data_IF_447632795055
#
_entry.id   IF_447632795055
#
_cell.length_a   1.000
_cell.length_b   1.000
_cell.length_c   1.000
_cell.angle_alpha   90.00
_cell.angle_beta   90.00
_cell.angle_gamma   90.00
#
_symmetry.space_group_name_H-M   'P 1'
#
loop_
_entity.id
_entity.type
_entity.pdbx_description
1 polymer ?
#
# COMPACT_ATOMS: atom_id res chain seq x y z
N UNK A 1 -2.06 25.19 22.44
CA UNK A 1 -1.86 23.60 22.33
C UNK A 1 -1.12 23.30 20.84
N UNK A 2 -0.54 22.86 20.20
CA UNK A 2 -0.10 22.52 18.91
C UNK A 2 -0.66 21.03 18.49
N UNK A 3 -1.25 21.48 17.39
CA UNK A 3 -1.57 19.88 16.78
C UNK A 3 -0.84 18.62 16.49
N UNK A 4 -1.00 17.99 16.87
CA UNK A 4 0.20 16.68 16.80
C UNK A 4 0.19 16.49 15.27
N UNK A 5 1.84 16.32 15.11
CA UNK A 5 2.45 16.13 13.50
C UNK A 5 1.85 14.70 12.78
N UNK A 6 1.50 15.12 11.91
CA UNK A 6 1.16 13.97 10.15
C UNK A 6 2.20 13.56 10.76
N UNK A 7 2.46 12.00 10.27
CA UNK A 7 3.79 11.36 10.20
C UNK A 7 4.01 11.40 8.54
N UNK A 8 5.10 11.97 8.19
CA UNK A 8 5.80 12.12 7.00
C UNK A 8 6.42 11.08 6.87
N UNK A 9 6.69 9.80 6.33
CA UNK A 9 7.11 8.85 6.09
C UNK A 9 7.95 8.98 4.85
N UNK A 10 8.42 10.08 4.66
CA UNK A 10 9.43 10.60 3.05
C UNK A 10 10.60 10.58 3.61
N UNK A 11 10.85 9.75 4.62
CA UNK A 11 12.55 9.71 4.62
C UNK A 11 13.32 8.18 4.11
N UNK A 12 13.44 8.18 2.73
CA UNK A 12 13.86 7.24 2.30
C UNK A 12 15.33 6.02 2.58
N UNK A 13 15.68 6.52 4.13
CA UNK A 13 17.47 6.34 4.27
C UNK A 13 17.13 5.50 6.10
N UNK A 14 15.95 5.43 6.51
CA UNK A 14 16.14 4.77 7.39
C UNK A 14 15.29 3.44 7.44
N UNK A 15 16.16 1.75 7.63
CA UNK A 15 15.92 0.65 7.98
C UNK A 15 14.37 0.46 8.23
N UNK A 16 14.15 -0.29 7.48
CA UNK A 16 12.62 -1.31 8.09
C UNK A 16 12.84 -1.53 9.29
N UNK A 17 11.79 -1.16 10.61
CA UNK A 17 11.56 -1.49 11.86
C UNK A 17 10.43 -2.69 11.27
N UNK A 18 10.74 -3.89 12.01
CA UNK A 18 9.70 -4.98 12.36
C UNK A 18 10.07 -5.17 14.03
N UNK A 19 8.49 -5.28 14.34
CA UNK A 19 8.24 -5.87 15.77
C UNK A 19 7.31 -7.00 15.59
N UNK A 20 8.53 -7.71 16.49
CA UNK A 20 8.17 -9.35 16.94
C UNK A 20 7.50 -9.89 17.86
N UNK A 21 6.86 -10.47 17.76
CA UNK A 21 5.51 -10.69 19.59
C UNK A 21 6.01 -12.14 19.31
N UNK A 22 6.58 -12.73 19.76
CA UNK A 22 6.95 -13.98 20.09
C UNK A 22 7.16 -14.79 21.65
N UNK A 23 6.53 -15.47 22.11
CA UNK A 23 6.93 -16.06 23.33
C UNK A 23 8.50 -16.85 23.74
N UNK A 24 8.36 -18.04 22.68
CA UNK A 24 9.28 -18.95 22.49
C UNK A 24 10.67 -17.76 22.31
N UNK A 25 11.73 -17.60 22.95
CA UNK A 25 12.74 -16.97 22.70
C UNK A 25 13.37 -17.44 21.43
N UNK A 26 14.14 -18.33 21.37
CA UNK A 26 14.24 -19.32 19.88
C UNK A 26 14.14 -18.99 18.67
N UNK A 27 12.69 -19.35 19.07
CA UNK A 27 11.69 -18.51 17.69
C UNK A 27 12.08 -17.39 17.51
N UNK A 28 11.26 -16.55 18.14
CA UNK A 28 11.80 -15.16 18.08
C UNK A 28 13.48 -14.71 17.35
N UNK A 29 14.10 -15.39 18.04
CA UNK A 29 15.99 -14.98 17.69
C UNK A 29 16.01 -15.28 16.79
N UNK A 30 15.94 -16.74 16.14
CA UNK A 30 15.86 -16.88 14.63
C UNK A 30 15.02 -16.33 13.78
N UNK A 31 13.66 -16.23 13.94
CA UNK A 31 13.17 -14.98 12.84
C UNK A 31 13.75 -13.80 13.07
N UNK A 32 14.36 -12.82 13.94
CA UNK A 32 15.33 -12.04 13.88
C UNK A 32 16.35 -11.75 12.98
N UNK A 33 17.02 -12.88 13.58
CA UNK A 33 18.66 -13.02 12.42
C UNK A 33 18.24 -13.34 11.12
N UNK A 34 17.28 -14.10 10.67
CA UNK A 34 16.84 -14.32 8.96
C UNK A 34 16.74 -12.56 8.65
N UNK A 35 16.02 -11.96 9.77
CA UNK A 35 15.54 -10.73 8.66
C UNK A 35 16.41 -9.37 9.01
N UNK A 36 17.18 -9.91 10.00
CA UNK A 36 18.65 -8.35 9.84
C UNK A 36 19.63 -8.76 8.86
N UNK A 37 19.50 -10.19 8.31
CA UNK A 37 20.39 -10.08 7.02
C UNK A 37 19.79 -9.87 6.05
N UNK A 38 18.70 -9.11 5.54
CA UNK A 38 17.87 -8.76 5.15
C UNK A 38 17.70 -6.80 5.04
N UNK A 39 18.79 -6.50 6.42
CA UNK A 39 19.26 -4.90 6.15
C UNK A 39 17.72 -4.48 6.89
N UNK A 40 16.49 -5.18 7.66
CA UNK A 40 15.82 -4.80 8.44
C UNK A 40 16.44 -4.88 9.41
N UNK A 41 15.81 -3.74 10.64
CA UNK A 41 15.94 -3.46 12.53
C UNK A 41 14.35 -4.39 12.74
N UNK A 42 15.13 -5.00 13.74
CA UNK A 42 13.81 -5.86 14.18
C UNK A 42 13.70 -5.57 16.21
N UNK A 43 12.96 -5.48 16.58
CA UNK A 43 13.02 -5.29 18.25
C UNK A 43 11.96 -6.95 18.41
N UNK A 44 12.41 -7.74 19.28
CA UNK A 44 11.48 -8.72 20.01
C UNK A 44 11.24 -8.79 21.55
N UNK A 45 9.97 -9.34 21.14
CA UNK A 45 8.98 -9.15 22.61
C UNK A 45 8.21 -10.49 23.12
N UNK A 46 8.53 -10.87 24.42
CA UNK A 46 8.01 -11.98 24.74
C UNK A 46 6.91 -12.04 24.96
N UNK A 47 6.41 -11.26 26.08
CA UNK A 47 4.44 -10.91 26.11
C UNK A 47 3.83 -10.03 25.38
N UNK A 48 2.60 -10.64 25.09
CA UNK A 48 1.35 -10.02 24.46
C UNK A 48 1.16 -8.35 24.46
N UNK A 49 0.95 -7.95 25.89
CA UNK A 49 0.69 -6.75 26.43
C UNK A 49 1.73 -5.83 26.10
N UNK A 50 3.29 -6.51 26.85
CA UNK A 50 4.01 -5.62 26.55
C UNK A 50 4.15 -5.05 24.69
N UNK A 51 3.97 -6.17 23.56
CA UNK A 51 3.72 -6.20 22.64
C UNK A 51 2.96 -5.26 21.85
N UNK A 52 1.64 -5.34 22.55
CA UNK A 52 0.95 -3.93 22.07
C UNK A 52 1.36 -2.90 22.54
N UNK A 53 1.81 -2.42 23.66
CA UNK A 53 2.57 -0.72 23.91
C UNK A 53 3.65 -0.92 23.68
N UNK A 54 4.43 -2.02 22.65
CA UNK A 54 6.19 -1.52 22.03
C UNK A 54 5.32 -1.10 20.80
N UNK A 55 4.65 -1.82 19.83
CA UNK A 55 3.60 -1.68 18.52
C UNK A 55 3.07 0.01 18.64
N UNK A 56 2.32 0.33 19.18
CA UNK A 56 1.47 1.47 19.98
C UNK A 56 2.79 2.63 19.67
N UNK A 57 3.11 2.52 20.50
CA UNK A 57 4.57 3.31 20.88
C UNK A 57 5.56 3.80 19.40
N UNK A 58 6.13 3.02 19.07
CA UNK A 58 7.25 2.40 17.91
C UNK A 58 6.17 2.98 16.14
N UNK A 59 5.15 2.18 16.12
CA UNK A 59 4.42 2.27 15.18
C UNK A 59 5.34 1.93 14.06
N UNK A 60 5.45 0.58 13.82
CA UNK A 60 6.67 -0.55 12.89
C UNK A 60 5.99 -0.31 12.05
N UNK A 61 7.40 -0.86 10.98
CA UNK A 61 6.81 -0.92 9.56
C UNK A 61 5.92 -2.08 8.72
N UNK A 62 6.22 -3.20 9.97
CA UNK A 62 5.42 -4.48 10.12
C UNK A 62 5.52 -5.21 11.37
N UNK A 63 4.72 -6.08 11.70
CA UNK A 63 4.34 -6.83 12.86
C UNK A 63 4.54 -7.98 12.21
N UNK A 64 4.71 -8.80 13.44
CA UNK A 64 5.04 -10.47 13.18
C UNK A 64 4.47 -11.10 14.80
N UNK A 65 3.28 -11.63 14.64
CA UNK A 65 2.78 -12.33 15.74
C UNK A 65 2.36 -13.67 15.87
N UNK A 66 2.59 -14.19 17.35
CA UNK A 66 2.43 -15.22 17.25
C UNK A 66 1.03 -15.19 17.92
N UNK A 67 -0.28 -16.33 17.38
CA UNK A 67 -1.21 -16.10 18.19
C UNK A 67 -1.33 -16.31 19.37
N UNK A 68 -0.46 -17.54 20.00
CA UNK A 68 -0.55 -17.62 21.22
C UNK A 68 0.00 -16.97 22.35
N UNK A 69 0.17 -16.06 22.89
CA UNK A 69 1.02 -15.23 23.50
C UNK A 69 0.32 -15.05 25.09
N UNK A 70 1.30 -15.09 26.03
CA UNK A 70 0.84 -14.60 27.37
C UNK A 70 0.63 -13.29 27.80
N UNK A 71 -0.81 -13.28 28.38
CA UNK A 71 -1.24 -11.61 28.79
C UNK A 71 -2.56 -11.64 27.75
N UNK A 72 -1.74 -11.03 26.81
CA UNK A 72 -2.55 -10.55 25.36
C UNK A 72 -3.08 -11.24 24.12
N UNK A 73 -3.39 -12.21 23.71
CA UNK A 73 -3.41 -13.07 22.41
C UNK A 73 -3.26 -12.71 21.30
N UNK A 74 -2.78 -12.88 20.71
CA UNK A 74 -2.09 -12.67 18.98
C UNK A 74 -3.33 -11.85 17.99
N UNK A 75 -4.28 -12.44 18.11
CA UNK A 75 -5.60 -12.16 17.99
C UNK A 75 -6.24 -10.97 18.38
N UNK A 76 -6.20 -10.88 19.56
CA UNK A 76 -6.52 -8.97 20.60
C UNK A 76 -5.43 -8.25 20.12
N UNK A 77 -4.50 -8.44 20.06
CA UNK A 77 -3.31 -7.37 19.41
C UNK A 77 -3.98 -6.88 18.21
N UNK A 78 -4.35 -8.09 17.28
CA UNK A 78 -4.59 -7.81 16.24
C UNK A 78 -5.75 -6.63 15.76
N UNK A 79 -6.83 -6.82 16.87
CA UNK A 79 -8.17 -6.08 16.76
C UNK A 79 -8.06 -4.84 17.34
N UNK A 80 -7.11 -4.73 18.25
CA UNK A 80 -5.97 -3.40 19.02
C UNK A 80 -6.04 -2.55 17.96
N UNK A 81 -5.04 -2.81 17.40
CA UNK A 81 -4.34 -2.29 16.19
C UNK A 81 -5.16 -2.36 15.03
N UNK A 82 -6.41 -2.26 14.81
CA UNK A 82 -7.40 -2.38 13.30
C UNK A 82 -8.04 -1.03 14.65
N UNK A 83 -8.11 -1.06 15.41
CA UNK A 83 -8.99 0.41 16.04
C UNK A 83 -8.31 1.26 16.39
N UNK A 84 -7.03 1.61 16.10
CA UNK A 84 -6.05 2.83 16.28
C UNK A 84 -5.96 2.97 15.08
N UNK A 85 -5.94 4.23 14.60
CA UNK A 85 -5.58 4.85 13.24
C UNK A 85 -4.24 5.32 13.39
N UNK A 86 -3.37 4.87 14.09
CA UNK A 86 -1.67 4.78 14.25
C UNK A 86 -1.18 3.39 13.50
N UNK A 87 -1.81 2.67 14.01
CA UNK A 87 -1.49 1.17 13.87
C UNK A 87 -2.42 0.35 12.93
N UNK A 88 -3.31 0.74 12.14
CA UNK A 88 -4.81 -0.32 11.93
C UNK A 88 -4.08 -0.58 10.30
N UNK A 89 -2.92 0.48 9.61
CA UNK A 89 -2.77 -0.10 8.18
C UNK A 89 -0.97 -0.62 8.19
N UNK A 90 -0.67 -1.11 10.02
CA UNK A 90 0.24 -1.38 9.65
C UNK A 90 0.61 -3.18 9.47
N UNK A 91 1.21 -3.40 8.33
CA UNK A 91 0.49 -5.43 7.65
C UNK A 91 1.23 -6.16 8.89
N UNK A 92 0.57 -6.87 9.25
CA UNK A 92 0.89 -8.20 10.04
C UNK A 92 1.26 -9.66 9.40
N UNK A 93 1.79 -10.11 9.81
CA UNK A 93 1.73 -11.65 9.78
C UNK A 93 2.10 -12.52 11.22
N UNK A 94 1.43 -13.25 10.71
CA UNK A 94 0.93 -14.69 11.54
C UNK A 94 1.92 -15.56 11.98
N UNK A 95 2.36 -16.20 13.47
CA UNK A 95 3.24 -17.45 13.18
C UNK A 95 1.63 -18.31 13.48
N UNK A 96 2.10 -19.37 13.07
CA UNK A 96 0.65 -20.23 14.03
C UNK A 96 0.81 -21.83 14.11
N UNK A 97 0.29 -22.47 14.77
CA UNK A 97 0.97 -23.82 15.33
C UNK A 97 -0.39 -24.36 14.06
N UNK A 98 0.03 -25.61 12.82
CA UNK A 98 -0.97 -26.80 12.24
C UNK A 98 -2.10 -26.61 12.69
N UNK A 99 -2.35 -26.66 13.79
CA UNK A 99 -3.64 -27.35 14.47
C UNK A 99 -4.82 -25.67 14.58
N UNK A 100 -4.29 -24.68 14.13
CA UNK A 100 -4.41 -23.19 14.77
C UNK A 100 -5.65 -22.81 13.12
N UNK A 101 -5.72 -23.71 12.27
CA UNK A 101 -6.34 -23.59 10.65
C UNK A 101 -7.72 -22.85 10.84
N UNK A 102 -8.72 -23.14 11.79
CA UNK A 102 -10.30 -22.61 12.13
C UNK A 102 -9.54 -20.96 12.55
N UNK A 103 -8.63 -20.77 12.85
CA UNK A 103 -8.38 -19.56 13.44
C UNK A 103 -8.09 -18.67 12.59
N UNK A 104 -7.11 -18.92 11.49
CA UNK A 104 -6.71 -18.25 9.95
C UNK A 104 -7.95 -17.98 9.46
N UNK A 105 -9.05 -18.32 8.84
CA UNK A 105 -10.01 -17.42 8.59
C UNK A 105 -10.56 -16.38 9.18
N UNK A 106 -10.86 -16.51 10.45
CA UNK A 106 -11.05 -15.05 11.34
C UNK A 106 -9.80 -14.30 11.51
N UNK A 107 -8.55 -14.77 11.79
CA UNK A 107 -7.24 -13.53 11.30
C UNK A 107 -7.51 -12.55 9.97
N UNK A 108 -7.84 -13.19 8.81
CA UNK A 108 -8.18 -12.44 7.33
C UNK A 108 -8.98 -11.99 7.54
N UNK A 109 -10.60 -12.48 8.29
CA UNK A 109 -11.16 -11.84 8.22
C UNK A 109 -10.95 -9.85 8.71
N UNK A 110 -10.42 -10.45 10.03
CA UNK A 110 -9.43 -9.20 10.59
C UNK A 110 -9.08 -8.29 10.06
N UNK A 111 -7.74 -8.66 8.96
CA UNK A 111 -7.40 -8.00 8.43
C UNK A 111 -6.22 -8.46 8.97
N UNK A 112 -5.49 -9.30 9.06
CA UNK A 112 -4.31 -9.81 8.49
C UNK A 112 -3.40 -10.06 7.00
N UNK A 113 -2.39 -9.52 7.32
CA UNK A 113 -1.84 -9.74 5.79
C UNK A 113 -1.59 -11.26 5.24
N UNK A 114 -1.36 -12.23 6.00
CA UNK A 114 -0.25 -13.13 5.48
C UNK A 114 -0.09 -14.05 6.92
N UNK A 115 0.22 -15.68 6.79
CA UNK A 115 0.73 -16.57 7.84
C UNK A 115 1.62 -17.53 7.89
N UNK A 116 2.14 -17.75 8.43
CA UNK A 116 3.38 -18.59 8.51
C UNK A 116 3.28 -19.56 9.40
N UNK A 117 2.78 -20.80 9.05
CA UNK A 117 2.82 -22.50 9.77
C UNK A 117 4.52 -22.69 10.02
N UNK A 118 4.32 -22.80 11.84
CA UNK A 118 5.19 -23.53 12.42
C UNK A 118 5.47 -24.88 11.90
N UNK A 119 6.53 -25.77 11.63
CA UNK A 119 7.64 -25.20 11.40
C UNK A 119 7.80 -24.42 10.11
N UNK A 120 8.48 -23.45 10.07
CA UNK A 120 8.73 -23.03 8.69
C UNK A 120 10.15 -22.82 8.68
N UNK A 121 10.54 -22.40 6.85
CA UNK A 121 11.51 -22.12 6.24
C UNK A 121 12.01 -20.57 6.65
N UNK A 122 13.18 -20.63 6.73
CA UNK A 122 13.88 -19.09 7.07
C UNK A 122 13.63 -18.14 5.84
N UNK A 123 13.68 -18.98 4.42
CA UNK A 123 13.57 -18.63 3.38
C UNK A 123 12.13 -18.40 3.03
N UNK A 124 10.89 -19.06 2.99
CA UNK A 124 9.67 -18.69 3.29
C UNK A 124 9.51 -17.43 4.19
N UNK A 125 10.00 -17.43 5.71
CA UNK A 125 9.02 -16.49 5.92
C UNK A 125 10.14 -14.94 5.54
N UNK A 126 10.80 -14.67 4.91
CA UNK A 126 11.56 -13.59 4.75
C UNK A 126 10.85 -13.03 3.47
N UNK A 127 10.34 -14.30 2.47
CA UNK A 127 9.81 -14.18 1.22
C UNK A 127 8.41 -13.31 1.61
N UNK A 128 7.62 -13.68 2.82
CA UNK A 128 6.30 -13.36 3.09
C UNK A 128 6.06 -11.64 3.59
N UNK A 129 7.68 -11.49 4.32
CA UNK A 129 7.32 -10.33 4.86
C UNK A 129 8.16 -9.28 3.94
N UNK A 130 8.64 -9.64 3.02
CA UNK A 130 9.06 -9.09 1.78
C UNK A 130 7.86 -8.44 1.09
N UNK A 131 7.07 -9.70 0.83
CA UNK A 131 5.57 -9.32 -0.05
C UNK A 131 5.14 -8.40 0.53
N UNK A 132 4.24 -8.62 1.66
CA UNK A 132 3.59 -8.02 2.34
C UNK A 132 4.31 -6.49 2.80
N UNK A 133 5.07 -5.95 2.82
CA UNK A 133 6.00 -4.85 2.97
C UNK A 133 5.87 -4.07 1.46
N UNK A 134 6.35 -5.08 0.48
CA UNK A 134 5.73 -4.51 -0.47
C UNK A 134 4.58 -4.32 -1.20
N UNK A 135 3.60 -5.11 -0.90
CA UNK A 135 2.16 -4.64 -0.75
C UNK A 135 1.65 -3.14 -0.19
N UNK A 136 2.34 -3.46 1.40
CA UNK A 136 1.95 -2.13 2.39
C UNK A 136 2.84 -0.93 1.45
N UNK A 137 3.48 -0.93 1.25
CA UNK A 137 4.60 0.03 -0.07
C UNK A 137 3.55 0.65 -0.78
N UNK A 138 3.64 -0.55 -1.56
CA UNK A 138 2.77 0.21 -2.75
C UNK A 138 1.02 0.46 -2.72
N UNK A 139 0.20 -0.02 -1.48
CA UNK A 139 -0.70 0.11 -0.94
C UNK A 139 -0.78 1.88 -0.95
N UNK A 140 0.33 2.28 -0.26
CA UNK A 140 0.60 3.83 -0.08
C UNK A 140 0.82 4.42 -1.10
N UNK A 141 1.36 4.01 -2.35
CA UNK A 141 1.86 4.70 -3.36
C UNK A 141 0.46 3.99 -4.10
N UNK A 142 -0.13 3.18 -4.46
CA UNK A 142 -1.80 2.99 -4.55
C UNK A 142 -2.74 4.04 -4.70
N UNK A 143 -2.30 4.47 -3.20
CA UNK A 143 -3.54 5.21 -2.46
C UNK A 143 -3.28 6.97 -3.42
N UNK A 144 -2.10 7.08 -2.91
CA UNK A 144 -1.48 8.30 -3.92
C UNK A 144 -0.82 8.12 -5.01
N UNK A 145 -1.03 8.49 -5.85
CA UNK A 145 -0.45 8.73 -7.47
C UNK A 145 0.31 9.74 -7.63
N UNK A 146 1.62 10.03 -7.61
CA UNK A 146 2.02 11.50 -7.60
C UNK A 146 2.92 11.16 -8.88
N UNK A 147 2.99 12.60 -9.78
CA UNK A 147 4.08 12.75 -10.51
C UNK A 147 4.26 14.55 -10.97
N UNK A 148 5.61 14.88 -10.19
CA UNK A 148 5.48 16.46 -9.86
C UNK A 148 4.41 16.59 -8.80
N UNK A 149 4.20 18.24 -9.03
CA UNK A 149 2.86 18.69 -8.60
C UNK A 149 1.35 18.65 -9.01
N UNK A 150 1.42 16.85 -9.73
CA UNK A 150 0.03 16.33 -9.67
C UNK A 150 -0.07 15.19 -8.56
N UNK A 151 -1.21 15.11 -7.65
CA UNK A 151 -1.00 14.45 -6.95
C UNK A 151 -3.07 13.99 -7.62
N UNK A 152 -2.96 12.33 -7.40
CA UNK A 152 -4.28 11.54 -7.02
C UNK A 152 -4.32 10.99 -5.59
N UNK A 153 -5.28 11.02 -5.16
CA UNK A 153 -5.58 10.25 -3.56
C UNK A 153 -7.03 9.48 -4.28
N UNK A 154 -6.52 8.26 -4.35
CA UNK A 154 -7.55 7.36 -4.94
C UNK A 154 -8.74 6.58 -4.01
N UNK A 155 -8.31 6.85 -2.82
CA UNK A 155 -9.19 7.07 -1.33
C UNK A 155 -10.20 7.78 -1.57
N UNK A 156 -9.89 9.31 -1.38
CA UNK A 156 -10.78 10.23 -1.49
C UNK A 156 -11.51 10.87 -3.05
N UNK A 157 -10.98 9.83 -3.77
CA UNK A 157 -10.87 10.02 -5.13
C UNK A 157 -10.67 11.65 -5.53
N UNK A 158 -9.85 12.31 -5.07
CA UNK A 158 -9.30 13.50 -4.96
C UNK A 158 -8.26 13.88 -5.88
N UNK A 159 -8.07 14.80 -6.82
CA UNK A 159 -6.77 15.47 -7.68
C UNK A 159 -6.76 16.44 -7.50
N UNK A 160 -5.25 16.87 -6.96
CA UNK A 160 -4.47 18.13 -7.11
C UNK A 160 -3.57 18.66 -8.13
N UNK A 161 -3.53 19.47 -8.50
CA UNK A 161 -2.36 20.01 -9.07
C UNK A 161 -1.77 21.56 -8.69
N UNK A 162 -0.58 21.30 -7.98
CA UNK A 162 0.54 22.03 -7.15
C UNK A 162 -0.56 22.72 -5.94
N UNK A 163 -1.15 22.04 -5.42
CA UNK A 163 -1.88 22.03 -4.25
C UNK A 163 -3.08 22.61 -4.05
N UNK A 164 -3.60 22.76 -5.62
CA UNK A 164 -4.97 23.32 -5.66
C UNK A 164 -5.83 21.84 -6.20
N UNK A 165 -7.54 21.92 -5.40
CA UNK A 165 -7.86 20.86 -6.16
C UNK A 165 -8.53 20.93 -7.80
N UNK A 166 -8.12 19.74 -8.37
CA UNK A 166 -8.96 19.66 -9.51
C UNK A 166 -10.00 18.65 -9.59
N UNK A 167 -10.90 19.61 -9.99
CA UNK A 167 -12.24 19.17 -10.25
C UNK A 167 -12.38 18.24 -11.27
N UNK A 168 -12.05 16.47 -11.16
CA UNK A 168 -12.39 16.03 -11.95
C UNK A 168 -13.77 15.35 -11.48
N UNK A 169 -14.18 14.71 -13.22
CA UNK A 169 -15.51 13.79 -12.95
C UNK A 169 -14.76 12.29 -12.71
N UNK A 170 -15.91 11.62 -12.24
CA UNK A 170 -15.47 10.66 -11.92
C UNK A 170 -14.62 9.26 -13.16
N UNK A 171 -15.25 9.35 -14.12
CA UNK A 171 -14.75 9.37 -14.99
C UNK A 171 -12.93 9.76 -15.68
N UNK A 172 -12.85 10.99 -15.46
CA UNK A 172 -11.51 11.76 -15.50
C UNK A 172 -10.45 11.18 -15.57
N UNK A 173 -11.54 11.05 -13.46
CA UNK A 173 -10.50 10.53 -12.31
C UNK A 173 -9.89 9.39 -12.45
N UNK A 174 -10.75 8.28 -12.95
CA UNK A 174 -10.60 6.74 -13.56
C UNK A 174 -9.50 6.78 -14.15
N UNK A 175 -9.53 7.63 -15.06
CA UNK A 175 -8.72 7.57 -16.69
C UNK A 175 -7.43 7.97 -15.97
N UNK A 176 -7.36 9.21 -15.53
CA UNK A 176 -5.80 9.77 -14.99
C UNK A 176 -4.86 8.56 -14.49
N UNK A 177 -5.68 8.30 -13.38
CA UNK A 177 -5.35 7.10 -12.41
C UNK A 177 -5.13 5.81 -13.00
N UNK A 178 -5.58 5.41 -13.52
CA UNK A 178 -5.62 4.38 -14.58
C UNK A 178 -4.00 4.29 -15.55
N UNK A 179 -3.92 5.70 -16.15
CA UNK A 179 -2.84 5.73 -16.66
C UNK A 179 -1.54 6.46 -16.19
N UNK A 180 -1.78 7.03 -14.98
CA UNK A 180 -0.52 7.05 -13.65
C UNK A 180 0.11 5.77 -13.36
N UNK A 181 -0.99 4.36 -13.23
CA UNK A 181 -0.45 3.52 -12.93
C UNK A 181 0.52 2.88 -13.40
N UNK A 182 0.18 3.26 -15.10
CA UNK A 182 1.00 2.63 -16.32
C UNK A 182 1.77 3.37 -16.97
N UNK A 183 2.91 4.14 -16.24
CA UNK A 183 3.50 4.75 -16.97
C UNK A 183 4.73 4.09 -18.25
N UNK A 184 4.40 5.00 -19.34
CA UNK A 184 5.33 4.51 -20.20
C UNK A 184 4.63 3.97 -21.53
N UNK A 185 3.24 2.97 -20.78
CA UNK A 185 2.80 1.94 -21.71
C UNK A 185 1.37 2.56 -22.06
N UNK A 186 1.41 2.40 -23.36
CA UNK A 186 0.24 2.16 -24.32
C UNK A 186 -1.05 1.38 -23.46
N UNK A 187 -1.90 2.28 -23.52
CA UNK A 187 -3.27 1.49 -23.21
C UNK A 187 -4.56 1.52 -23.83
N UNK A 188 -5.02 0.64 -24.45
CA UNK A 188 -5.64 0.86 -25.49
C UNK A 188 -6.59 1.06 -25.34
N UNK A 189 -7.84 1.54 -25.94
CA UNK A 189 -9.12 1.78 -26.55
C UNK A 189 -10.02 1.07 -25.43
N UNK A 190 -10.07 0.13 -25.89
CA UNK A 190 -10.55 -0.92 -25.26
C UNK A 190 -11.12 -1.08 -23.61
N UNK A 191 -9.48 -1.11 -23.33
CA UNK A 191 -9.54 -0.84 -21.93
C UNK A 191 -9.59 -0.11 -20.83
N UNK A 192 -9.20 1.18 -21.25
CA UNK A 192 -9.72 2.79 -21.34
C UNK A 192 -11.09 2.59 -21.12
N UNK A 193 -11.82 2.13 -22.08
CA UNK A 193 -13.43 2.17 -22.14
C UNK A 193 -14.10 1.67 -20.91
N UNK A 194 -13.36 0.29 -20.46
CA UNK A 194 -13.92 -0.41 -19.73
C UNK A 194 -13.81 -0.03 -18.28
N UNK A 195 -12.30 0.68 -18.19
CA UNK A 195 -12.16 1.83 -16.88
C UNK A 195 -12.90 2.80 -16.61
N UNK A 196 -13.91 3.41 -17.75
CA UNK A 196 -14.37 4.54 -17.25
C UNK A 196 -16.06 3.89 -17.17
N UNK A 197 -16.69 2.74 -18.38
CA UNK A 197 -17.83 2.46 -18.18
C UNK A 197 -17.98 0.87 -17.18
N UNK A 198 -17.19 0.91 -16.61
CA UNK A 198 -17.22 -0.81 -15.64
C UNK A 198 -17.74 -1.97 -16.71
N UNK A 199 -18.04 -3.06 -16.30
CA UNK A 199 -18.68 -4.16 -17.21
C UNK A 199 -19.79 -3.95 -17.98
N UNK A 200 -20.97 -2.76 -18.50
CA UNK A 200 -22.20 -2.17 -19.16
C UNK A 200 -21.35 -1.44 -20.40
N UNK A 201 -21.92 -1.72 -21.48
CA UNK A 201 -21.72 -1.11 -22.66
C UNK A 201 -20.72 -0.83 -23.55
N UNK A 202 -20.64 -1.64 -24.51
CA UNK A 202 -19.29 -1.48 -25.82
C UNK A 202 -19.38 -0.50 -26.68
N UNK A 203 -20.68 0.26 -26.81
CA UNK A 203 -20.88 1.09 -27.49
C UNK A 203 -20.44 2.31 -28.34
N UNK A 204 -19.78 3.21 -26.95
CA UNK A 204 -19.33 4.23 -27.56
C UNK A 204 -17.81 4.70 -27.01
N UNK A 205 -16.89 4.38 -28.05
CA UNK A 205 -15.82 4.55 -28.45
C UNK A 205 -15.69 6.23 -28.56
N UNK A 206 -16.90 7.09 -28.55
CA UNK A 206 -16.53 8.76 -28.60
C UNK A 206 -16.40 9.29 -27.49
N UNK A 207 -17.38 8.39 -26.27
CA UNK A 207 -16.73 9.24 -25.06
C UNK A 207 -15.76 9.20 -24.51
N UNK A 208 -14.80 8.26 -25.17
CA UNK A 208 -13.12 7.99 -24.51
C UNK A 208 -12.93 9.83 -24.79
N UNK A 209 -12.52 10.00 -26.09
CA UNK A 209 -11.81 11.34 -26.64
C UNK A 209 -12.32 12.13 -26.15
N UNK A 210 -13.88 12.53 -25.58
CA UNK A 210 -14.23 13.36 -25.06
C UNK A 210 -13.71 13.46 -23.48
N UNK A 211 -13.63 12.89 -23.11
CA UNK A 211 -12.79 12.63 -21.59
C UNK A 211 -11.44 13.05 -21.22
N UNK A 212 -10.75 12.16 -22.54
CA UNK A 212 -9.37 12.73 -22.59
C UNK A 212 -8.95 14.12 -23.04
N UNK A 213 -9.93 15.04 -24.09
CA UNK A 213 -9.66 15.79 -23.96
C UNK A 213 -10.18 16.75 -23.09
N UNK A 214 -11.54 16.67 -22.13
CA UNK A 214 -11.49 17.44 -20.98
C UNK A 214 -10.62 17.23 -19.83
N UNK A 215 -9.70 16.09 -19.90
CA UNK A 215 -8.66 15.58 -18.91
C UNK A 215 -7.70 16.73 -18.99
N UNK A 216 -7.90 16.85 -20.29
CA UNK A 216 -6.34 17.39 -20.71
C UNK A 216 -6.03 19.24 -20.66
N UNK A 217 -7.20 19.42 -20.66
CA UNK A 217 -7.92 20.65 -20.47
C UNK A 217 -7.34 20.68 -18.94
N UNK A 218 -8.23 19.95 -18.10
CA UNK A 218 -7.51 20.20 -16.81
C UNK A 218 -6.45 20.20 -16.09
N UNK A 219 -5.62 19.90 -16.93
CA UNK A 219 -4.48 19.37 -16.29
C UNK A 219 -3.57 20.29 -16.66
N UNK A 220 -3.87 20.98 -18.24
CA UNK A 220 -3.16 22.72 -18.14
C UNK A 220 -1.85 21.95 -18.84
N UNK A 221 -0.63 22.76 -18.13
CA UNK A 221 0.45 22.02 -18.44
C UNK A 221 1.26 20.94 -18.37
N UNK A 222 0.31 20.00 -17.45
CA UNK A 222 0.26 19.01 -17.99
C UNK A 222 -0.04 17.84 -19.05
N UNK A 223 -1.19 18.30 -19.46
CA UNK A 223 -1.75 17.81 -20.80
C UNK A 223 -0.77 16.90 -21.93
N UNK A 224 0.64 17.60 -21.92
CA UNK A 224 1.23 16.38 -22.65
C UNK A 224 2.15 15.28 -22.36
N UNK A 225 1.48 14.65 -20.74
CA UNK A 225 2.02 14.07 -20.19
C UNK A 225 0.62 12.65 -20.93
N UNK A 226 -0.51 12.83 -21.04
CA UNK A 226 -1.57 12.07 -22.03
C UNK A 226 -0.87 12.19 -23.26
N UNK A 227 -0.12 11.06 -23.84
CA UNK A 227 0.32 11.21 -25.19
C UNK A 227 -1.03 10.33 -25.95
N UNK A 228 -1.04 10.75 -27.28
CA UNK A 228 -1.91 9.76 -28.04
C UNK A 228 -1.31 8.64 -28.70
N UNK A 229 -1.21 7.35 -28.84
CA UNK A 229 -1.23 6.41 -29.91
C UNK A 229 -2.05 6.16 -31.17
N UNK A 230 -1.80 7.03 -32.14
CA UNK A 230 -3.05 6.64 -33.16
C UNK A 230 -3.00 5.62 -33.24
N UNK A 231 -4.35 5.16 -33.30
CA UNK A 231 -5.06 3.64 -33.94
C UNK A 231 -4.77 3.08 -33.02
N UNK A 232 -4.16 3.17 -31.72
CA UNK A 232 -4.24 2.16 -30.28
C UNK A 232 -4.51 2.74 -28.87
N UNK A 233 -4.29 4.10 -28.77
CA UNK A 233 -5.46 4.37 -27.53
C UNK A 233 -4.24 5.55 -27.08
N UNK A 234 -4.03 5.41 -25.35
CA UNK A 234 -3.23 6.14 -24.95
C UNK A 234 -2.47 6.10 -23.64
N UNK A 235 -1.60 6.72 -23.50
CA UNK A 235 -0.14 6.41 -22.53
C UNK A 235 -0.05 8.06 -21.52
N UNK A 236 0.12 7.77 -20.48
CA UNK A 236 0.77 8.29 -19.35
C UNK A 236 2.67 8.19 -19.61
N UNK A 237 2.82 9.89 -20.15
CA UNK A 237 4.50 9.69 -20.54
C UNK A 237 4.71 11.04 -19.88
N UNK A 238 5.56 11.00 -18.96
CA UNK A 238 6.40 11.67 -18.30
C UNK A 238 7.04 12.61 -19.00
N UNK A 239 7.18 14.13 -19.17
CA UNK A 239 7.43 15.00 -19.70
C UNK A 239 8.93 14.67 -19.72
N UNK A 240 9.83 14.52 -20.88
CA UNK A 240 10.94 14.75 -21.21
C UNK A 240 11.57 16.04 -21.08
N UNK A 241 12.25 16.50 -19.99
CA UNK A 241 13.32 17.83 -19.44
C UNK A 241 12.36 18.65 -18.61
N UNK A 242 13.28 19.22 -17.80
CA UNK A 242 13.07 20.67 -17.29
C UNK A 242 13.14 21.56 -18.33
N UNK A 243 12.02 21.99 -18.49
CA UNK A 243 12.63 23.71 -19.12
C UNK A 243 13.09 24.68 -18.35
N UNK A 244 14.24 23.98 -17.96
CA UNK A 244 14.93 25.87 -17.59
C UNK A 244 15.81 25.56 -16.27
N UNK A 245 16.91 25.52 -15.82
CA UNK A 245 17.57 26.55 -14.53
C UNK A 245 18.13 27.59 -15.80
#
# INVERSE_FOLDING_TARGET
MPAPGGYNKANKNMPVHITIVEDDEDIAALVAYNLERQGWKCTLVHHGTEGWEQIRSTVPDCVILDMMLPGMDGMEILREMKVHDATRNIPTLFLTARSELDDRLEGLRLGADDYVTKPFSSKELVLRVRNILHRANNSASRVMLQYKELCLDKITHQASLSGRNLELTAAEFKLLAYLMEHPGKVQDRYDLQHVILGHSDTTQTRALDTHIKRLRKKLGVYAECIATERGVGYAFQPLNSDPGV
#
